data_IF_694748844076
#
_entry.id   IF_694748844076
#
_cell.length_a   1.000
_cell.length_b   1.000
_cell.length_c   1.000
_cell.angle_alpha   90.00
_cell.angle_beta   90.00
_cell.angle_gamma   90.00
#
_symmetry.space_group_name_H-M   'P 1'
#
loop_
_entity.id
_entity.type
_entity.pdbx_description
1 polymer ?
#
# COMPACT_ATOMS: atom_id res chain seq x y z
N UNK A 1 -1.97 -7.60 7.58
CA UNK A 1 -1.77 -6.35 7.69
C UNK A 1 -0.09 -6.44 7.04
N UNK A 2 0.51 -6.22 8.19
CA UNK A 2 2.04 -6.12 7.89
C UNK A 2 2.55 -6.50 6.42
N UNK A 3 2.60 -7.94 5.85
CA UNK A 3 2.93 -8.62 4.59
C UNK A 3 1.86 -7.86 3.23
N UNK A 4 0.86 -7.27 3.75
CA UNK A 4 0.44 -6.61 2.51
C UNK A 4 1.00 -5.35 2.03
N UNK A 5 1.72 -4.60 3.42
CA UNK A 5 2.06 -3.37 3.52
C UNK A 5 3.52 -3.49 2.51
N UNK A 6 4.11 -4.70 2.96
CA UNK A 6 5.40 -5.10 2.31
C UNK A 6 5.88 -5.34 0.93
N UNK A 7 4.29 -6.06 0.23
CA UNK A 7 3.64 -6.33 -1.00
C UNK A 7 3.59 -5.15 -1.40
N UNK A 8 3.07 -4.10 -1.28
CA UNK A 8 2.59 -2.95 -1.68
C UNK A 8 3.71 -2.03 -2.16
N UNK A 9 4.43 -1.94 -1.27
CA UNK A 9 5.66 -1.40 -1.21
C UNK A 9 6.73 -2.19 -2.34
N UNK A 10 6.79 -3.24 -1.97
CA UNK A 10 7.98 -3.77 -3.34
C UNK A 10 7.39 -3.71 -4.77
N UNK A 11 5.97 -3.88 -4.67
CA UNK A 11 5.29 -3.72 -6.17
C UNK A 11 5.44 -2.59 -6.77
N UNK A 12 5.22 -1.57 -5.83
CA UNK A 12 5.43 0.11 -6.29
C UNK A 12 6.67 0.44 -6.87
N UNK A 13 7.86 -0.33 -6.74
CA UNK A 13 8.93 -0.49 -7.07
C UNK A 13 9.16 -0.88 -7.98
N UNK A 14 9.11 -2.04 -8.44
CA UNK A 14 8.53 -2.68 -10.18
C UNK A 14 7.67 -1.80 -10.66
N UNK A 15 6.54 -0.73 -10.42
CA UNK A 15 5.67 -0.01 -11.05
C UNK A 15 6.28 1.20 -11.45
N UNK A 16 7.58 1.46 -10.91
CA UNK A 16 8.16 3.43 -10.74
C UNK A 16 9.19 3.12 -12.16
N UNK A 17 9.87 1.61 -12.56
CA UNK A 17 10.97 0.84 -13.77
C UNK A 17 10.28 1.71 -14.68
N UNK A 18 8.50 1.42 -15.26
CA UNK A 18 7.97 1.85 -16.05
C UNK A 18 7.79 3.63 -16.67
N UNK A 19 8.34 4.12 -15.65
CA UNK A 19 8.34 5.85 -15.36
C UNK A 19 9.26 6.10 -15.79
N UNK A 20 9.49 7.45 -16.17
CA UNK A 20 10.66 8.43 -16.50
C UNK A 20 10.88 8.83 -15.10
N UNK A 21 12.35 8.91 -14.58
CA UNK A 21 12.39 9.03 -13.33
C UNK A 21 11.88 10.59 -13.06
N UNK A 22 10.83 10.90 -12.22
CA UNK A 22 10.72 12.34 -11.84
C UNK A 22 9.61 12.45 -12.72
N UNK A 23 9.03 11.82 -13.75
CA UNK A 23 7.48 12.18 -14.62
C UNK A 23 6.39 12.42 -12.94
N UNK A 24 5.53 12.94 -13.33
CA UNK A 24 4.51 12.95 -12.38
C UNK A 24 3.82 11.74 -11.56
N UNK A 25 3.91 10.54 -12.87
CA UNK A 25 3.02 9.42 -12.61
C UNK A 25 4.26 8.73 -11.11
N UNK A 26 5.67 8.76 -11.58
CA UNK A 26 6.94 8.20 -10.73
C UNK A 26 6.55 8.91 -9.24
N UNK A 27 6.09 10.17 -10.03
CA UNK A 27 6.50 10.92 -8.36
C UNK A 27 5.28 10.71 -7.28
N UNK A 28 3.88 10.12 -8.38
CA UNK A 28 2.63 9.79 -7.16
C UNK A 28 2.95 8.39 -6.32
N UNK A 29 3.65 7.60 -7.46
CA UNK A 29 3.85 6.05 -7.08
C UNK A 29 4.67 6.13 -5.95
N UNK A 30 6.21 6.79 -6.37
CA UNK A 30 7.32 6.79 -5.10
C UNK A 30 6.73 7.36 -3.81
N UNK A 31 5.63 8.24 -3.82
CA UNK A 31 5.13 8.59 -2.28
C UNK A 31 4.38 7.96 -1.93
N UNK A 32 3.66 7.19 -2.41
CA UNK A 32 2.71 5.89 -1.74
C UNK A 32 3.62 4.67 -1.31
N UNK A 33 4.91 4.48 -2.36
CA UNK A 33 5.43 3.67 -1.91
C UNK A 33 6.29 3.84 -0.46
N UNK A 34 6.67 4.95 -0.30
CA UNK A 34 6.99 5.10 0.67
C UNK A 34 5.94 5.65 2.24
N UNK A 35 5.29 5.72 1.91
CA UNK A 35 4.05 5.43 2.73
C UNK A 35 3.76 4.12 3.23
N UNK A 36 3.60 3.20 2.02
CA UNK A 36 3.61 1.93 2.33
C UNK A 36 4.99 0.90 3.19
N UNK A 37 5.75 1.41 2.77
CA UNK A 37 7.14 1.20 3.54
C UNK A 37 7.44 1.76 4.93
N UNK A 38 6.53 3.11 5.21
CA UNK A 38 6.60 3.63 6.29
C UNK A 38 5.37 2.94 7.48
N UNK A 39 4.58 2.26 7.12
CA UNK A 39 3.26 1.55 7.53
C UNK A 39 3.61 0.13 7.59
N UNK A 40 4.42 -0.10 7.26
CA UNK A 40 5.41 -1.36 7.51
C UNK A 40 5.93 -1.15 8.70
N UNK A 41 6.60 -0.45 9.37
CA UNK A 41 7.57 -0.19 10.39
C UNK A 41 6.45 0.13 11.62
N UNK A 42 5.67 0.83 11.28
CA UNK A 42 4.40 1.14 12.45
C UNK A 42 3.87 0.23 12.87
N UNK A 43 3.53 -1.05 12.03
CA UNK A 43 2.77 -2.16 12.36
C UNK A 43 3.88 -3.16 13.13
N UNK A 44 4.98 -3.54 12.51
CA UNK A 44 6.28 -4.10 12.96
C UNK A 44 6.00 -3.39 14.39
N UNK A 45 6.15 -2.31 14.63
CA UNK A 45 6.38 -1.34 16.15
C UNK A 45 5.35 -2.02 17.01
N UNK A 46 4.12 -1.92 16.36
CA UNK A 46 2.99 -2.73 17.44
C UNK A 46 3.03 -4.11 17.32
N UNK A 47 3.16 -5.20 16.64
CA UNK A 47 3.35 -6.56 16.60
C UNK A 47 4.76 -6.68 17.83
N UNK A 48 5.65 -5.87 17.88
CA UNK A 48 6.96 -5.82 18.61
C UNK A 48 6.25 -5.53 20.08
N UNK A 49 5.73 -4.72 20.22
CA UNK A 49 5.20 -4.09 21.50
C UNK A 49 3.75 -4.95 21.62
N UNK A 50 3.15 -5.96 21.53
CA UNK A 50 2.43 -6.63 21.44
C UNK A 50 3.02 -8.09 22.02
N UNK A 51 4.52 -8.08 21.99
CA UNK A 51 5.31 -9.30 22.31
C UNK A 51 5.02 -10.03 21.27
N UNK A 52 4.88 -10.28 19.93
CA UNK A 52 4.04 -10.93 19.14
C UNK A 52 5.56 -10.42 18.08
N UNK A 53 5.45 -12.32 17.23
CA UNK A 53 6.09 -12.37 16.26
C UNK A 53 5.70 -12.01 15.37
N UNK A 54 6.96 -11.45 14.16
CA UNK A 54 6.22 -10.80 12.82
C UNK A 54 6.95 -11.68 12.04
N UNK A 55 6.14 -11.87 10.61
CA UNK A 55 6.98 -12.26 9.22
C UNK A 55 7.27 -11.35 8.55
N UNK A 56 8.86 -11.43 7.61
CA UNK A 56 9.16 -10.45 6.67
C UNK A 56 9.15 -10.81 5.65
N UNK A 57 7.94 -11.34 5.43
CA UNK A 57 7.47 -12.37 4.05
C UNK A 57 6.26 -10.91 3.40
N UNK A 58 6.77 -11.25 2.10
CA UNK A 58 5.51 -10.34 1.20
C UNK A 58 4.15 -11.30 1.05
N UNK A 59 3.34 -11.00 1.41
CA UNK A 59 1.80 -11.85 0.50
C UNK A 59 1.62 -11.73 -0.63
N UNK A 60 0.91 -12.48 -0.93
CA UNK A 60 0.28 -12.72 -2.61
C UNK A 60 0.08 -11.60 -3.50
N UNK A 61 -0.15 -10.48 -2.86
CA UNK A 61 -0.28 -9.57 -3.38
C UNK A 61 0.85 -8.79 -4.69
N UNK A 62 2.13 -9.35 -3.70
CA UNK A 62 3.19 -8.82 -4.69
C UNK A 62 3.39 -9.77 -6.23
N UNK A 63 3.23 -11.30 -5.76
CA UNK A 63 3.39 -11.73 -7.32
C UNK A 63 2.37 -11.60 -8.20
N UNK A 64 0.99 -11.50 -7.67
CA UNK A 64 -0.14 -10.94 -8.49
C UNK A 64 0.06 -10.21 -9.48
N UNK A 65 0.41 -8.75 -8.20
CA UNK A 65 0.90 -7.42 -9.27
C UNK A 65 1.91 -7.35 -9.88
N UNK A 66 3.63 -7.81 -9.80
CA UNK A 66 4.23 -7.96 -10.53
C UNK A 66 3.49 -8.70 -11.95
N UNK A 67 2.99 -9.66 -11.95
CA UNK A 67 2.36 -10.43 -12.93
C UNK A 67 1.82 -9.52 -14.17
N UNK A 68 0.90 -8.69 -13.01
CA UNK A 68 0.15 -7.71 -14.32
C UNK A 68 0.69 -7.06 -15.71
N UNK A 69 0.46 -6.87 -16.35
CA UNK A 69 0.61 -6.25 -17.58
C UNK A 69 -0.28 -4.96 -17.90
N UNK A 70 0.74 -4.03 -18.55
CA UNK A 70 0.39 -2.87 -18.86
C UNK A 70 0.55 -1.81 -17.40
N UNK A 71 0.65 -0.48 -18.07
CA UNK A 71 0.91 0.43 -16.69
C UNK A 71 -0.41 0.71 -16.05
N UNK A 72 -1.76 1.25 -17.08
CA UNK A 72 -2.87 1.09 -16.07
C UNK A 72 -3.18 0.26 -15.76
N UNK A 73 -3.90 -1.02 -15.91
CA UNK A 73 -3.72 -2.46 -15.51
C UNK A 73 -3.51 -2.39 -14.03
N UNK A 74 -2.11 -2.40 -13.73
CA UNK A 74 -0.71 -2.43 -13.05
C UNK A 74 -1.19 -1.17 -11.86
N UNK A 75 -1.66 -0.29 -11.95
CA UNK A 75 -2.12 1.30 -11.46
C UNK A 75 -3.81 0.89 -10.70
N UNK A 76 -4.71 0.40 -11.43
CA UNK A 76 -5.72 -0.33 -11.28
C UNK A 76 -5.97 -1.48 -9.99
N UNK A 77 -4.87 -2.27 -10.46
CA UNK A 77 -5.02 -3.43 -9.74
C UNK A 77 -4.55 -3.25 -8.55
N UNK A 78 -3.53 -2.03 -8.03
CA UNK A 78 -3.14 -1.16 -6.86
C UNK A 78 -4.33 -0.77 -6.29
N UNK A 79 -4.83 -0.11 -7.04
CA UNK A 79 -5.83 0.76 -6.02
C UNK A 79 -6.86 -0.39 -5.44
N UNK A 80 -7.22 -1.49 -6.43
CA UNK A 80 -8.42 -2.80 -5.78
C UNK A 80 -7.64 -3.02 -4.12
N UNK A 81 -6.36 -3.16 -4.28
CA UNK A 81 -5.27 -3.65 -3.43
C UNK A 81 -5.34 -2.60 -2.12
N UNK A 82 -5.31 -1.15 -2.33
CA UNK A 82 -5.56 -0.20 -1.31
C UNK A 82 -6.99 0.38 -0.55
N UNK A 83 -8.20 -0.13 -1.40
CA UNK A 83 -8.99 -0.39 -1.33
C UNK A 83 -9.60 -1.86 -0.59
N UNK A 84 -9.13 -2.58 -0.56
CA UNK A 84 -9.52 -4.04 -0.18
C UNK A 84 -8.48 -4.18 1.47
N UNK A 85 -7.31 -2.99 1.66
CA UNK A 85 -6.41 -2.55 2.80
C UNK A 85 -7.48 -1.58 3.80
N UNK A 86 -8.11 -1.02 3.27
CA UNK A 86 -8.93 0.20 3.99
C UNK A 86 -10.15 -0.58 4.84
N UNK A 87 -10.69 -1.30 3.75
CA UNK A 87 -11.74 -2.08 4.63
C UNK A 87 -11.26 -3.55 5.47
N UNK A 88 -10.16 -3.88 5.64
CA UNK A 88 -9.50 -4.80 6.67
C UNK A 88 -9.25 -3.78 7.63
N UNK A 89 -8.45 -2.66 7.55
CA UNK A 89 -8.47 -1.94 8.41
C UNK A 89 -9.84 -1.15 9.22
N UNK A 90 -10.82 -0.98 8.34
CA UNK A 90 -12.09 -0.36 9.51
C UNK A 90 -12.71 -2.03 10.17
N UNK A 91 -12.60 -2.86 9.35
CA UNK A 91 -13.23 -4.35 10.38
C UNK A 91 -12.05 -4.52 11.47
N UNK A 92 -10.82 -4.25 11.62
CA UNK A 92 -9.87 -4.34 12.75
C UNK A 92 -10.04 -3.08 13.62
N UNK A 93 -10.32 -2.12 13.31
CA UNK A 93 -10.73 -0.79 14.27
C UNK A 93 -11.10 -1.37 15.83
N UNK A 94 -11.78 -1.87 15.50
CA UNK A 94 -13.33 -1.71 16.71
C UNK A 94 -12.67 -2.82 18.01
N UNK A 95 -11.50 -4.03 17.63
CA UNK A 95 -10.74 -4.72 18.60
C UNK A 95 -9.72 -3.99 19.49
N UNK A 96 -9.35 -3.14 18.40
CA UNK A 96 -7.49 -2.39 19.01
C UNK A 96 -7.61 -1.71 20.26
N UNK A 97 -6.88 -1.41 20.51
CA UNK A 97 -6.28 -0.91 21.47
C UNK A 97 -6.50 0.62 21.18
N UNK A 98 -6.55 1.47 22.00
CA UNK A 98 -6.24 3.23 21.68
C UNK A 98 -5.05 3.75 20.84
N UNK A 99 -3.85 3.14 21.50
CA UNK A 99 -2.77 3.27 20.23
C UNK A 99 -3.08 2.73 18.97
N UNK A 100 -3.37 1.65 19.24
CA UNK A 100 -3.18 0.92 17.88
C UNK A 100 -4.02 1.68 16.53
N UNK A 101 -5.20 2.03 17.35
CA UNK A 101 -6.47 2.61 16.62
C UNK A 101 -6.23 4.19 15.89
N UNK A 102 -5.57 4.71 16.58
CA UNK A 102 -5.11 5.78 16.34
C UNK A 102 -3.86 5.20 14.97
N UNK A 103 -3.06 4.71 15.24
CA UNK A 103 -1.60 4.26 14.24
C UNK A 103 -2.60 3.60 12.95
N UNK A 104 -3.62 2.97 12.96
CA UNK A 104 -4.05 2.63 11.98
C UNK A 104 -5.51 3.38 11.19
N UNK A 105 -5.99 4.42 11.96
CA UNK A 105 -6.49 5.23 11.66
C UNK A 105 -5.76 6.09 10.45
N UNK A 106 -4.71 6.52 11.32
CA UNK A 106 -3.54 7.30 10.09
C UNK A 106 -3.30 6.54 9.30
N UNK A 107 -3.23 5.07 8.84
CA UNK A 107 -2.72 4.24 7.62
C UNK A 107 -3.94 4.11 6.38
N UNK A 108 -5.17 4.08 6.83
CA UNK A 108 -6.77 4.17 6.42
C UNK A 108 -6.76 5.25 5.66
N UNK A 109 -6.65 6.10 6.68
CA UNK A 109 -6.11 7.40 5.95
C UNK A 109 -5.46 7.97 4.57
N UNK A 110 -4.28 7.54 4.67
CA UNK A 110 -3.06 7.62 4.05
C UNK A 110 -3.24 6.80 2.63
N UNK A 111 -4.07 5.28 2.78
CA UNK A 111 -4.85 4.39 1.81
C UNK A 111 -5.69 5.25 0.69
N UNK A 112 -6.68 5.83 1.80
CA UNK A 112 -7.72 6.76 0.70
C UNK A 112 -6.98 7.90 0.09
N UNK A 113 -6.14 8.29 0.39
CA UNK A 113 -5.22 9.79 -0.21
C UNK A 113 -4.44 8.82 -1.55
N UNK A 114 -3.89 7.59 -1.25
CA UNK A 114 -3.09 7.05 -2.36
C UNK A 114 -4.09 6.48 -3.85
N UNK A 115 -5.34 5.77 -3.24
CA UNK A 115 -5.85 5.62 -4.16
C UNK A 115 -6.64 6.74 -4.96
N UNK A 116 -7.04 8.02 -4.45
CA UNK A 116 -7.23 9.02 -5.11
C UNK A 116 -6.49 9.18 -6.15
N UNK A 117 -4.91 9.64 -5.65
CA UNK A 117 -4.21 10.01 -6.06
C UNK A 117 -3.42 8.58 -7.36
N UNK A 118 -3.72 7.63 -7.60
CA UNK A 118 -3.48 6.36 -8.29
C UNK A 118 -5.47 6.75 -9.18
N UNK A 119 -6.33 7.18 -8.96
CA UNK A 119 -7.44 7.24 -9.96
C UNK A 119 -7.06 8.28 -10.86
N UNK A 120 -6.06 9.01 -10.38
CA UNK A 120 -5.84 10.58 -11.50
C UNK A 120 -4.68 10.06 -12.64
N UNK A 121 -3.60 8.75 -11.98
CA UNK A 121 -2.75 8.48 -12.65
C UNK A 121 -3.57 7.73 -13.98
N UNK A 122 -4.29 6.67 -13.28
CA UNK A 122 -4.95 5.74 -14.08
C UNK A 122 -5.81 6.66 -15.29
N UNK A 123 -6.30 7.57 -15.01
CA UNK A 123 -7.19 8.43 -15.66
C UNK A 123 -6.47 8.95 -16.63
N UNK A 124 -5.07 9.30 -16.74
CA UNK A 124 -3.83 9.68 -17.68
C UNK A 124 -3.75 8.76 -18.44
N UNK A 125 -3.69 7.54 -18.04
CA UNK A 125 -2.86 6.30 -18.94
C UNK A 125 -3.84 5.75 -20.26
N UNK A 126 -3.43 5.19 -21.24
CA UNK A 126 -4.30 4.48 -22.20
C UNK A 126 -4.74 3.61 -21.77
N UNK A 127 -5.80 3.43 -22.58
CA UNK A 127 -6.80 2.44 -22.11
C UNK A 127 -5.83 0.96 -22.36
#
# INVERSE_FOLDING_TARGET
MLEAERAGAKALVVFMDAYSRNSEEWKVLRRIQADEAHNCVLIGELLKRAGEDYSHATGEFYDKAVAVKGNRQRVEFLIRGLRWAVQRFEESLPRLSPAAREVLTRMRDSHLRSIAACEKVAGLLPK
#
